data_IF_435290219988
#
_entry.id   IF_435290219988
#
_cell.length_a   1.000
_cell.length_b   1.000
_cell.length_c   1.000
_cell.angle_alpha   90.00
_cell.angle_beta   90.00
_cell.angle_gamma   90.00
#
_symmetry.space_group_name_H-M   'P 1'
#
loop_
_entity.id
_entity.type
_entity.pdbx_description
1 polymer ?
#
# COMPACT_ATOMS: atom_id res chain seq x y z
N UNK A 1 -18.49 36.53 9.81
CA UNK A 1 -19.49 37.09 9.02
C UNK A 1 -19.17 38.17 7.90
N UNK A 2 -19.43 38.30 7.20
CA UNK A 2 -18.92 39.03 6.18
C UNK A 2 -18.62 38.80 4.96
N UNK A 3 -19.09 37.64 4.16
CA UNK A 3 -19.21 37.77 2.95
C UNK A 3 -19.75 38.93 1.69
N UNK A 4 -18.63 39.38 1.06
CA UNK A 4 -18.53 40.23 -0.02
C UNK A 4 -18.92 39.44 -1.08
N UNK A 5 -20.11 39.67 -2.16
CA UNK A 5 -20.00 38.47 -3.18
C UNK A 5 -20.20 39.84 -4.04
N UNK A 6 -19.11 39.87 -5.02
CA UNK A 6 -18.78 40.32 -6.12
C UNK A 6 -19.50 39.78 -7.74
N UNK A 7 -20.12 40.17 -8.21
CA UNK A 7 -20.94 40.30 -9.48
C UNK A 7 -20.56 38.68 -10.68
N UNK A 8 -19.49 38.06 -10.05
CA UNK A 8 -19.13 37.14 -10.83
C UNK A 8 -19.47 35.51 -10.61
N UNK A 9 -20.11 35.46 -9.47
CA UNK A 9 -20.50 34.41 -8.66
C UNK A 9 -19.56 33.68 -7.83
N UNK A 10 -18.38 33.99 -8.16
CA UNK A 10 -16.91 33.23 -8.05
C UNK A 10 -16.94 34.34 -6.03
N UNK A 11 -17.26 32.90 -5.12
CA UNK A 11 -16.80 33.14 -3.85
C UNK A 11 -15.26 32.80 -3.92
N UNK A 12 -14.33 34.41 -3.57
CA UNK A 12 -13.03 33.89 -2.88
C UNK A 12 -13.21 33.61 -1.73
N UNK A 13 -12.80 32.55 -1.28
CA UNK A 13 -12.55 31.50 -0.50
C UNK A 13 -11.25 32.15 -0.13
N UNK A 14 -10.93 33.05 1.21
CA UNK A 14 -9.97 33.63 1.83
C UNK A 14 -8.78 32.58 2.15
N UNK A 15 -7.11 32.61 1.53
CA UNK A 15 -6.59 31.92 1.43
C UNK A 15 -6.44 30.98 3.22
N UNK A 16 -6.76 29.87 2.97
CA UNK A 16 -6.40 29.15 4.12
C UNK A 16 -5.19 29.10 4.67
N UNK A 17 -5.07 29.48 6.40
CA UNK A 17 -3.67 29.71 7.34
C UNK A 17 -3.41 28.44 7.22
N UNK A 18 -1.93 28.35 7.32
CA UNK A 18 -1.29 27.06 7.82
C UNK A 18 -2.10 26.48 8.96
N UNK A 19 -2.66 27.16 9.92
CA UNK A 19 -3.38 26.46 10.75
C UNK A 19 -4.83 25.64 10.65
N UNK A 20 -5.32 25.40 9.42
CA UNK A 20 -6.39 25.34 9.02
C UNK A 20 -6.42 23.72 8.59
N UNK A 21 -5.05 22.95 9.04
CA UNK A 21 -4.81 22.03 8.77
C UNK A 21 -4.92 20.93 9.80
N UNK A 22 -6.89 20.68 9.86
CA UNK A 22 -6.79 19.63 10.87
C UNK A 22 -6.85 18.22 10.04
N UNK A 23 -5.40 18.05 10.14
CA UNK A 23 -5.17 16.36 9.16
C UNK A 23 -5.81 15.45 10.34
N UNK A 24 -7.05 14.90 10.90
CA UNK A 24 -6.96 14.08 11.31
C UNK A 24 -6.16 12.19 10.91
N UNK A 25 -5.06 12.35 12.20
CA UNK A 25 -4.77 11.00 12.04
C UNK A 25 -5.33 9.52 11.58
N UNK A 26 -6.51 9.57 12.28
CA UNK A 26 -7.11 8.60 13.13
C UNK A 26 -7.71 6.91 12.16
N UNK A 27 -7.16 7.79 11.04
CA UNK A 27 -8.07 6.46 10.21
C UNK A 27 -7.20 5.12 9.97
N UNK A 28 -5.41 5.29 10.45
CA UNK A 28 -4.33 4.40 10.19
C UNK A 28 -3.68 3.39 11.16
N UNK A 29 -4.19 3.84 12.74
CA UNK A 29 -4.51 2.59 13.40
C UNK A 29 -5.35 1.72 13.26
N UNK A 30 -6.34 1.58 12.61
CA UNK A 30 -7.08 0.47 12.43
C UNK A 30 -6.64 -0.48 11.32
N UNK A 31 -5.79 -0.32 10.61
CA UNK A 31 -5.08 -1.44 9.19
C UNK A 31 -3.83 -1.57 9.42
N UNK A 32 -2.95 -0.82 10.68
CA UNK A 32 -2.08 -1.70 11.51
C UNK A 32 -2.45 -2.41 12.54
N UNK A 33 -3.65 -2.25 13.29
CA UNK A 33 -4.05 -3.20 14.17
C UNK A 33 -4.69 -4.78 13.23
N UNK A 34 -5.00 -4.71 11.86
CA UNK A 34 -5.05 -5.68 11.13
C UNK A 34 -4.25 -6.82 10.87
N UNK A 35 -2.95 -6.49 10.94
CA UNK A 35 -1.59 -7.23 10.86
C UNK A 35 -0.76 -7.92 12.44
N UNK A 36 -0.65 -6.75 13.69
CA UNK A 36 -0.37 -6.87 14.49
C UNK A 36 -1.99 -7.35 15.29
N UNK A 37 -1.35 -8.87 15.79
CA UNK A 37 -2.28 -9.75 16.55
C UNK A 37 -2.85 -8.98 18.22
N UNK A 38 -2.15 -7.71 18.25
CA UNK A 38 -2.58 -6.98 19.77
C UNK A 38 -3.61 -6.15 19.56
N UNK A 39 -4.67 -6.03 18.97
CA UNK A 39 -5.92 -5.28 18.33
C UNK A 39 -6.78 -4.53 19.78
N UNK A 40 -6.53 -4.25 20.51
CA UNK A 40 -6.57 -3.93 22.11
C UNK A 40 -6.04 -2.69 22.85
N UNK A 41 -4.90 -2.53 22.44
CA UNK A 41 -3.83 -0.97 23.01
C UNK A 41 -3.23 -0.66 21.47
N UNK A 42 -3.66 0.59 20.52
CA UNK A 42 -2.78 1.36 19.95
C UNK A 42 -1.77 1.88 20.23
N UNK A 43 -1.20 2.13 21.63
CA UNK A 43 -0.01 1.98 22.07
C UNK A 43 1.14 1.15 22.01
N UNK A 44 0.59 -0.32 22.26
CA UNK A 44 1.53 -1.68 22.51
C UNK A 44 1.87 -2.18 20.57
N UNK A 45 0.52 -1.57 20.04
CA UNK A 45 1.01 -1.79 18.70
C UNK A 45 1.88 -0.71 18.04
N UNK A 46 1.85 0.54 18.10
CA UNK A 46 2.62 1.36 17.60
C UNK A 46 3.88 1.13 18.13
N UNK A 47 3.91 0.87 19.67
CA UNK A 47 5.65 0.44 19.87
C UNK A 47 6.41 -0.59 19.47
N UNK A 48 5.76 -1.74 19.10
CA UNK A 48 5.69 -2.97 18.91
C UNK A 48 6.42 -3.11 16.73
N UNK A 49 5.43 -2.05 16.03
CA UNK A 49 5.55 -1.29 15.02
C UNK A 49 6.76 -0.47 15.00
N UNK A 50 7.04 0.38 15.82
CA UNK A 50 8.33 0.77 15.54
C UNK A 50 9.77 -0.06 15.92
N UNK A 51 9.45 -1.11 16.87
CA UNK A 51 10.23 -2.22 16.99
C UNK A 51 10.35 -3.56 15.90
N UNK A 52 9.49 -3.35 15.05
CA UNK A 52 9.56 -4.02 13.98
C UNK A 52 10.30 -3.69 13.02
N UNK A 53 10.29 -2.52 13.03
CA UNK A 53 11.35 -1.60 11.94
C UNK A 53 12.70 -1.61 12.26
N UNK A 54 13.19 -1.63 13.51
CA UNK A 54 14.51 -2.10 14.10
C UNK A 54 14.82 -0.87 14.66
N UNK A 55 13.35 -0.08 15.53
CA UNK A 55 14.53 1.06 16.11
C UNK A 55 14.85 0.63 17.20
N UNK A 56 15.53 0.67 18.17
CA UNK A 56 15.67 0.26 19.83
C UNK A 56 14.51 0.81 20.89
N UNK A 57 14.92 -0.02 21.51
CA UNK A 57 13.76 0.51 22.87
C UNK A 57 13.43 1.63 23.11
N UNK A 58 14.74 2.08 23.34
CA UNK A 58 13.98 4.42 23.71
C UNK A 58 13.99 4.82 22.55
N UNK A 59 14.44 4.45 21.35
CA UNK A 59 13.67 5.12 20.35
C UNK A 59 12.19 4.53 20.31
N UNK A 60 12.32 3.45 20.38
CA UNK A 60 10.70 3.14 20.44
C UNK A 60 9.89 3.63 20.85
N UNK A 61 10.19 3.75 22.41
CA UNK A 61 9.47 4.31 23.20
C UNK A 61 9.29 5.63 23.43
N UNK A 62 9.88 6.52 22.77
CA UNK A 62 9.98 7.86 22.32
C UNK A 62 9.26 8.28 21.40
N UNK A 63 9.40 7.56 20.16
CA UNK A 63 8.08 7.62 19.15
C UNK A 63 6.70 7.60 19.57
N UNK A 64 6.51 6.23 20.40
CA UNK A 64 5.22 5.91 21.17
C UNK A 64 4.75 6.77 21.79
N UNK A 65 5.16 7.55 22.54
CA UNK A 65 4.97 8.27 23.51
C UNK A 65 5.05 7.35 24.96
N UNK A 66 5.28 6.52 24.89
CA UNK A 66 5.73 5.26 26.75
C UNK A 66 6.49 5.49 27.08
N UNK A 67 6.11 5.15 28.67
CA UNK A 67 7.66 4.94 29.39
C UNK A 67 8.32 4.21 29.71
N UNK A 68 9.17 3.94 29.85
CA UNK A 68 10.43 2.93 30.62
C UNK A 68 9.11 1.80 32.04
N UNK A 69 7.98 2.27 32.54
CA UNK A 69 7.62 1.56 33.59
C UNK A 69 6.93 1.09 32.84
N UNK A 70 5.80 2.04 31.89
CA UNK A 70 4.72 1.48 31.16
C UNK A 70 5.30 0.27 30.33
N UNK A 71 6.19 -0.08 29.60
CA UNK A 71 7.04 -1.29 28.98
C UNK A 71 7.20 -2.46 30.10
N UNK A 72 7.96 -2.10 31.25
CA UNK A 72 8.18 -3.03 32.15
C UNK A 72 6.69 -3.53 32.61
N UNK A 73 5.41 -2.53 33.17
CA UNK A 73 4.47 -3.27 33.47
C UNK A 73 3.74 -4.19 32.14
N UNK A 74 3.35 -3.87 30.78
CA UNK A 74 3.29 -4.68 30.09
C UNK A 74 4.04 -6.04 30.08
N UNK A 75 5.64 -5.88 29.61
CA UNK A 75 5.90 -7.17 29.64
C UNK A 75 5.60 -8.29 31.13
N UNK A 76 5.34 -7.59 31.85
CA UNK A 76 4.57 -8.95 32.88
C UNK A 76 3.20 -9.12 33.67
N UNK A 77 2.28 -8.25 32.53
CA UNK A 77 0.81 -8.18 32.41
C UNK A 77 0.67 -9.46 31.08
N UNK A 78 1.36 -9.20 30.31
CA UNK A 78 1.33 -9.79 28.80
C UNK A 78 2.40 -10.48 28.10
N UNK A 79 2.01 -11.94 28.28
CA UNK A 79 3.55 -12.75 27.68
C UNK A 79 3.24 -12.99 26.35
N UNK A 80 2.56 -12.39 25.59
CA UNK A 80 2.29 -12.52 24.36
C UNK A 80 3.21 -11.39 24.04
N UNK A 81 2.50 -10.07 24.16
CA UNK A 81 3.40 -8.77 24.07
C UNK A 81 4.78 -9.28 24.24
N UNK A 82 5.65 -10.04 25.31
CA UNK A 82 6.94 -10.24 25.46
C UNK A 82 7.54 -10.94 24.55
N UNK A 83 6.85 -11.78 24.02
CA UNK A 83 7.20 -12.81 23.57
C UNK A 83 7.43 -12.16 21.81
N UNK A 84 6.35 -11.27 21.54
CA UNK A 84 6.42 -10.59 19.78
C UNK A 84 7.66 -9.68 20.14
N UNK A 85 7.74 -9.06 21.45
CA UNK A 85 9.51 -8.26 21.50
C UNK A 85 10.43 -8.86 21.49
N UNK A 86 10.42 -10.12 21.72
CA UNK A 86 12.16 -10.74 22.42
C UNK A 86 12.10 -11.90 21.36
N UNK A 87 11.17 -12.87 21.34
CA UNK A 87 11.63 -14.38 20.41
C UNK A 87 11.27 -14.24 18.97
N UNK A 88 10.21 -13.41 18.88
CA UNK A 88 9.01 -13.52 17.99
C UNK A 88 9.90 -11.62 17.18
N UNK A 89 10.68 -11.03 17.63
CA UNK A 89 11.26 -9.70 16.87
C UNK A 89 11.83 -9.96 15.64
N UNK A 90 12.52 -11.00 15.19
CA UNK A 90 13.15 -11.28 14.04
C UNK A 90 12.11 -11.42 13.12
N UNK A 91 11.11 -12.19 13.28
CA UNK A 91 10.15 -12.66 12.36
C UNK A 91 9.50 -11.35 11.85
N UNK A 92 8.92 -10.52 13.19
CA UNK A 92 8.55 -9.32 12.90
C UNK A 92 9.29 -8.65 11.63
N UNK A 93 10.89 -8.28 11.69
CA UNK A 93 11.62 -7.95 11.13
C UNK A 93 11.46 -8.45 9.61
N UNK A 94 11.45 -9.29 9.86
CA UNK A 94 11.37 -9.88 8.22
C UNK A 94 9.84 -10.24 7.56
N UNK A 95 9.20 -9.92 8.22
CA UNK A 95 7.43 -10.38 7.96
C UNK A 95 6.66 -9.36 7.13
N UNK A 96 7.17 -7.86 8.40
CA UNK A 96 6.00 -7.05 8.85
C UNK A 96 6.60 -5.96 8.72
N UNK A 97 8.17 -5.35 8.74
CA UNK A 97 8.71 -4.26 8.47
C UNK A 97 8.55 -3.63 7.41
N UNK A 98 8.65 -4.47 6.13
CA UNK A 98 8.35 -3.75 4.73
C UNK A 98 7.28 -3.36 4.34
N UNK A 99 6.32 -4.00 4.83
CA UNK A 99 5.02 -3.53 4.94
C UNK A 99 4.42 -2.42 6.04
N UNK A 100 5.11 -2.56 6.89
CA UNK A 100 4.88 -0.95 7.93
C UNK A 100 5.36 0.43 7.14
N UNK A 101 6.56 0.04 6.55
CA UNK A 101 7.32 1.06 5.89
C UNK A 101 6.91 1.67 4.50
N UNK A 102 6.22 0.81 4.03
CA UNK A 102 5.63 0.99 2.80
C UNK A 102 4.41 1.43 3.00
N UNK A 103 3.36 1.06 4.30
CA UNK A 103 2.23 1.69 4.65
C UNK A 103 2.18 3.42 5.08
N UNK A 104 3.42 3.47 5.87
CA UNK A 104 3.53 4.58 6.31
C UNK A 104 4.01 5.67 5.01
N UNK A 105 5.11 5.30 4.09
CA UNK A 105 5.59 5.96 2.99
C UNK A 105 4.36 6.07 2.14
N UNK A 106 3.39 5.34 1.81
CA UNK A 106 2.26 5.43 0.98
C UNK A 106 1.35 6.63 1.63
N UNK A 107 1.11 6.50 3.07
CA UNK A 107 0.61 7.81 3.96
C UNK A 107 0.84 9.05 3.51
N UNK A 108 1.91 9.41 4.06
CA UNK A 108 2.90 10.22 3.89
C UNK A 108 3.04 11.05 2.22
N UNK A 109 3.36 9.90 1.33
CA UNK A 109 3.02 10.36 -0.02
C UNK A 109 1.80 11.04 -0.70
N UNK A 110 0.54 10.04 0.03
CA UNK A 110 -0.72 10.36 -0.48
C UNK A 110 -1.12 12.24 0.60
N UNK A 111 -0.57 12.58 1.41
CA UNK A 111 -0.54 13.56 2.09
C UNK A 111 -0.18 14.86 0.95
N UNK A 112 1.20 14.47 0.73
CA UNK A 112 1.34 15.20 -0.52
C UNK A 112 1.14 15.30 -1.47
N UNK A 113 0.66 14.47 -2.07
CA UNK A 113 -0.53 14.70 -3.64
C UNK A 113 -1.81 15.38 -3.12
N UNK A 114 -1.80 15.40 -2.10
CA UNK A 114 -3.41 16.11 -1.66
C UNK A 114 -3.11 17.65 -1.39
N UNK A 115 -2.14 17.83 -1.31
CA UNK A 115 -1.24 19.24 -1.24
C UNK A 115 -0.98 20.14 -2.60
N UNK A 116 -0.33 19.19 -3.20
CA UNK A 116 0.12 19.62 -4.53
C UNK A 116 -1.48 19.10 -5.63
N UNK A 117 -2.38 18.79 -5.29
CA UNK A 117 -3.73 18.62 -5.85
C UNK A 117 -4.54 19.77 -6.20
N UNK A 118 -4.33 20.64 -4.63
CA UNK A 118 -4.98 22.00 -4.22
C UNK A 118 -3.92 22.91 -5.22
N UNK A 119 -2.70 23.16 -4.90
CA UNK A 119 -1.83 24.28 -5.77
C UNK A 119 -2.12 24.22 -7.16
N UNK A 120 -1.91 22.51 -7.84
CA UNK A 120 -2.03 22.66 -9.22
C UNK A 120 -3.62 22.94 -10.04
N UNK A 121 -4.76 22.55 -8.78
CA UNK A 121 -5.94 23.60 -9.28
C UNK A 121 -5.98 24.79 -9.09
N UNK A 122 -5.17 25.23 -8.24
CA UNK A 122 -4.97 26.52 -8.20
C UNK A 122 -4.21 27.63 -9.33
N UNK A 123 -3.10 26.75 -9.57
CA UNK A 123 -2.15 27.16 -10.97
C UNK A 123 -3.28 27.11 -11.81
N UNK A 124 -4.15 26.03 -12.38
CA UNK A 124 -4.53 26.07 -13.66
C UNK A 124 -5.78 26.76 -13.37
N UNK A 125 -6.83 27.55 -12.79
CA UNK A 125 -7.76 28.28 -13.12
C UNK A 125 -7.43 29.80 -12.50
N UNK A 126 -6.47 30.08 -11.71
CA UNK A 126 -5.96 31.20 -10.62
C UNK A 126 -4.51 31.21 -10.15
N UNK A 127 -3.92 31.52 -11.57
CA UNK A 127 -2.41 31.61 -11.11
C UNK A 127 -2.01 32.25 -10.93
N UNK A 128 -2.47 33.91 -11.19
CA UNK A 128 -2.08 34.87 -10.90
C UNK A 128 -2.17 35.40 -8.50
N UNK A 129 -3.29 34.20 -8.37
CA UNK A 129 -3.89 34.32 -7.26
C UNK A 129 -2.77 32.94 -5.90
N UNK A 130 -1.64 32.66 -7.30
CA UNK A 130 -0.80 32.01 -6.12
C UNK A 130 -0.24 32.12 -5.46
N UNK A 131 0.37 32.24 -4.16
CA UNK A 131 1.30 33.44 -3.22
C UNK A 131 3.23 32.60 -3.69
N UNK A 132 3.49 33.63 -3.25
CA UNK A 132 5.34 33.24 -3.28
C UNK A 132 5.93 31.68 -2.71
N UNK A 133 5.06 31.22 -1.79
CA UNK A 133 5.08 29.93 -1.19
C UNK A 133 5.19 28.80 -2.20
N UNK A 134 3.75 29.00 -2.75
CA UNK A 134 2.77 28.29 -3.47
C UNK A 134 3.40 28.12 -4.63
N UNK A 135 3.88 29.57 -4.95
CA UNK A 135 4.92 29.34 -6.72
C UNK A 135 6.31 28.87 -6.37
N UNK A 136 6.97 29.20 -5.39
CA UNK A 136 8.34 28.18 -5.12
C UNK A 136 8.00 26.34 -4.77
N UNK A 137 6.66 26.22 -3.83
CA UNK A 137 6.28 24.81 -4.08
C UNK A 137 6.06 23.98 -5.25
N UNK A 138 5.29 25.18 -6.31
CA UNK A 138 4.90 24.35 -7.49
C UNK A 138 5.93 24.08 -8.58
N UNK A 139 7.16 24.77 -8.63
CA UNK A 139 8.31 24.97 -9.15
C UNK A 139 9.26 23.75 -8.88
N UNK A 140 9.22 23.15 -7.28
CA UNK A 140 9.83 22.10 -6.99
C UNK A 140 8.82 21.03 -7.31
N UNK A 141 7.41 20.48 -7.23
CA UNK A 141 6.67 19.75 -7.51
C UNK A 141 6.56 19.27 -9.06
N UNK A 142 6.79 20.39 -9.80
CA UNK A 142 6.96 19.81 -11.19
C UNK A 142 7.97 19.21 -12.40
N UNK A 143 9.27 19.04 -10.95
CA UNK A 143 9.97 18.61 -11.68
C UNK A 143 9.96 17.12 -11.10
N UNK A 144 8.81 16.70 -10.67
CA UNK A 144 8.53 14.94 -10.25
C UNK A 144 7.80 14.43 -11.14
N UNK A 145 7.28 14.91 -11.65
CA UNK A 145 6.21 14.48 -12.86
C UNK A 145 6.50 13.98 -14.23
N UNK A 146 7.52 13.05 -14.15
CA UNK A 146 8.57 12.58 -15.16
C UNK A 146 8.13 11.97 -15.42
N UNK A 147 7.93 11.37 -16.01
CA UNK A 147 7.71 9.40 -16.65
C UNK A 147 8.16 8.30 -16.00
N UNK A 148 9.74 8.94 -15.86
CA UNK A 148 10.56 8.00 -15.14
C UNK A 148 10.10 7.69 -13.47
N UNK A 149 9.50 9.31 -12.80
CA UNK A 149 9.13 9.07 -11.82
C UNK A 149 7.66 8.55 -11.42
N UNK A 150 6.92 8.59 -12.55
CA UNK A 150 5.85 7.53 -12.52
C UNK A 150 5.70 6.53 -12.50
N UNK A 151 6.80 5.93 -13.26
CA UNK A 151 7.23 4.33 -13.70
C UNK A 151 7.61 3.91 -11.95
N UNK A 152 8.42 4.77 -11.10
CA UNK A 152 9.68 4.50 -9.86
C UNK A 152 7.79 4.35 -9.15
N UNK A 153 6.84 5.08 -9.42
CA UNK A 153 6.17 5.02 -8.81
C UNK A 153 5.14 3.64 -8.69
N UNK A 154 4.57 3.53 -9.83
CA UNK A 154 3.96 1.53 -10.15
C UNK A 154 4.78 1.50 -9.44
N UNK A 155 6.48 0.69 -9.35
CA UNK A 155 6.69 -0.06 -9.17
C UNK A 155 6.93 -0.07 -7.66
N UNK A 156 6.75 1.26 -6.71
CA UNK A 156 6.55 1.22 -5.42
C UNK A 156 5.29 1.23 -4.78
N UNK A 157 4.17 1.25 -5.72
CA UNK A 157 2.67 0.74 -5.73
C UNK A 157 2.52 -0.85 -5.91
N UNK A 158 3.15 -1.42 -6.32
CA UNK A 158 3.28 -3.05 -6.52
C UNK A 158 3.67 -3.81 -5.31
N UNK A 159 2.33 -3.98 -5.19
CA UNK A 159 2.80 -5.02 -3.67
C UNK A 159 4.02 -6.37 -3.86
N UNK A 160 4.49 -6.57 -3.01
CA UNK A 160 5.42 -7.30 -2.89
C UNK A 160 5.18 -8.63 -3.14
N UNK A 161 4.84 -8.88 -4.29
CA UNK A 161 4.80 -10.34 -4.71
C UNK A 161 6.13 -11.87 -4.61
N UNK A 162 6.43 -11.53 -3.33
CA UNK A 162 7.30 -12.61 -2.71
C UNK A 162 6.55 -13.27 -1.45
N UNK A 163 5.51 -13.92 -1.21
CA UNK A 163 5.35 -15.17 -1.96
C UNK A 163 3.63 -14.45 -2.62
N UNK A 164 3.78 -14.89 -3.97
CA UNK A 164 2.46 -16.13 -4.09
C UNK A 164 3.43 -17.01 -3.29
N UNK A 165 2.27 -17.24 -2.11
CA UNK A 165 2.52 -18.72 -1.82
C UNK A 165 2.75 -20.27 -2.84
N UNK A 166 3.74 -20.40 -2.81
CA UNK A 166 4.21 -21.22 -3.72
C UNK A 166 2.55 -22.14 -3.26
N UNK A 167 1.80 -22.17 -4.07
CA UNK A 167 0.57 -23.40 -4.39
C UNK A 167 1.10 -24.66 -4.63
N UNK A 168 2.03 -25.31 -3.73
CA UNK A 168 2.10 -26.67 -3.48
C UNK A 168 1.22 -27.29 -4.00
N UNK A 169 0.78 -27.58 -4.89
CA UNK A 169 -0.08 -28.47 -5.30
C UNK A 169 0.29 -30.03 -5.13
N UNK A 170 0.28 -30.30 -3.81
CA UNK A 170 0.51 -31.62 -3.36
C UNK A 170 0.02 -32.78 -4.05
N UNK A 171 -1.89 -32.45 -4.14
CA UNK A 171 -2.44 -33.43 -5.75
C UNK A 171 -3.20 -32.18 -6.30
N UNK A 172 -2.49 -32.29 -7.88
CA UNK A 172 -3.43 -31.87 -9.12
C UNK A 172 -4.39 -32.89 -9.48
N UNK A 173 -5.54 -32.53 -9.17
CA UNK A 173 -7.00 -33.29 -9.68
C UNK A 173 -7.40 -32.63 -10.94
N UNK A 174 -6.89 -33.39 -12.12
CA UNK A 174 -7.50 -33.29 -13.59
C UNK A 174 -8.77 -33.73 -14.16
N UNK A 175 -9.53 -32.77 -13.54
CA UNK A 175 -10.59 -32.60 -14.27
C UNK A 175 -10.90 -32.65 -15.94
N UNK A 176 -11.08 -33.46 -16.44
CA UNK A 176 -11.91 -33.52 -17.77
C UNK A 176 -13.14 -33.70 -18.16
N UNK A 177 -14.15 -33.11 -18.65
CA UNK A 177 -15.69 -33.31 -18.75
C UNK A 177 -16.18 -33.86 -17.70
N UNK A 178 -15.98 -33.12 -16.24
CA UNK A 178 -16.66 -33.55 -15.15
C UNK A 178 -16.26 -34.53 -14.46
N UNK A 179 -14.96 -35.69 -15.07
CA UNK A 179 -14.88 -36.56 -14.74
C UNK A 179 -13.08 -36.40 -13.63
N UNK A 180 -13.17 -37.38 -12.95
CA UNK A 180 -11.58 -36.70 -12.45
C UNK A 180 -10.77 -37.92 -12.99
N UNK A 181 -9.52 -37.84 -13.32
CA UNK A 181 -8.85 -38.75 -13.52
C UNK A 181 -7.44 -38.91 -12.35
N UNK A 182 -8.01 -40.15 -11.88
CA UNK A 182 -7.22 -40.95 -11.16
C UNK A 182 -6.16 -41.81 -11.28
N UNK A 183 -6.47 -42.39 -12.33
CA UNK A 183 -5.12 -43.04 -13.14
C UNK A 183 -4.20 -42.74 -13.40
N UNK A 184 -2.64 -42.67 -13.16
CA UNK A 184 -1.31 -42.47 -13.88
C UNK A 184 -1.14 -42.07 -15.48
N UNK A 185 -1.53 -43.17 -16.17
CA UNK A 185 -1.91 -44.04 -17.77
C UNK A 185 -2.81 -43.12 -18.57
N UNK A 186 -3.75 -42.96 -17.55
CA UNK A 186 -4.86 -42.04 -18.19
C UNK A 186 -4.38 -40.81 -17.89
N UNK A 187 -3.81 -40.14 -16.99
CA UNK A 187 -3.08 -38.64 -16.97
C UNK A 187 -2.22 -38.19 -18.15
N UNK A 188 -1.70 -39.46 -18.26
CA UNK A 188 -0.46 -39.14 -19.79
C UNK A 188 -1.09 -38.66 -21.26
N UNK A 189 -1.98 -39.76 -21.26
CA UNK A 189 -3.04 -40.01 -22.27
C UNK A 189 -3.83 -38.79 -22.60
N UNK A 190 -4.69 -38.09 -21.17
CA UNK A 190 -5.52 -36.90 -21.47
C UNK A 190 -4.62 -35.72 -21.35
N UNK A 191 -3.42 -35.63 -20.54
CA UNK A 191 -2.83 -34.33 -20.90
C UNK A 191 -1.88 -34.37 -22.59
N UNK A 192 -1.77 -35.46 -23.10
CA UNK A 192 -1.23 -35.33 -24.78
C UNK A 192 -2.83 -34.88 -25.74
N UNK A 193 -4.21 -35.89 -25.13
CA UNK A 193 -5.35 -34.43 -25.90
C UNK A 193 -5.43 -33.50 -25.25
N UNK A 194 -5.22 -33.13 -24.29
CA UNK A 194 -5.60 -31.62 -24.43
C UNK A 194 -4.78 -30.94 -24.76
N UNK A 195 -3.09 -31.12 -24.81
CA UNK A 195 -1.89 -30.56 -25.45
C UNK A 195 -2.44 -30.06 -26.62
N UNK A 196 -2.86 -31.34 -27.43
CA UNK A 196 -3.14 -31.66 -29.35
C UNK A 196 -4.38 -30.46 -28.91
N UNK A 197 -5.10 -30.46 -28.18
CA UNK A 197 -6.95 -29.27 -28.36
C UNK A 197 -6.30 -28.13 -28.49
N UNK A 198 -4.85 -27.89 -27.16
CA UNK A 198 -4.98 -26.55 -27.37
C UNK A 198 -3.75 -26.28 -28.60
N UNK A 199 -3.00 -26.98 -29.20
CA UNK A 199 -2.60 -26.57 -30.25
C UNK A 199 -3.32 -26.61 -31.68
N UNK A 200 -4.56 -27.31 -31.48
CA UNK A 200 -4.97 -27.15 -32.84
C UNK A 200 -6.01 -25.86 -32.60
N UNK A 201 -6.53 -25.38 -31.23
CA UNK A 201 -6.76 -23.74 -31.22
C UNK A 201 -6.16 -22.87 -31.46
N UNK A 202 -4.32 -23.16 -31.83
CA UNK A 202 -3.29 -22.09 -31.71
C UNK A 202 -3.53 -22.25 -33.34
N UNK A 203 -3.59 -23.21 -33.80
CA UNK A 203 -4.00 -22.94 -35.91
C UNK A 203 -4.96 -22.52 -36.36
N UNK A 204 -6.27 -22.39 -35.42
CA UNK A 204 -7.17 -21.36 -35.21
C UNK A 204 -7.02 -19.85 -35.26
N UNK A 205 -6.57 -19.43 -34.23
CA UNK A 205 -5.76 -17.71 -34.38
C UNK A 205 -4.96 -17.75 -35.39
N UNK A 206 -3.40 -18.41 -35.97
CA UNK A 206 -3.46 -17.92 -36.94
C UNK A 206 -3.61 -17.64 -38.39
N UNK A 207 -5.04 -18.65 -38.86
CA UNK A 207 -5.97 -18.63 -39.72
C UNK A 207 -6.94 -17.29 -39.69
N UNK A 208 -7.40 -16.75 -38.59
CA UNK A 208 -8.27 -15.89 -38.38
C UNK A 208 -7.36 -14.53 -38.35
N UNK A 209 -6.07 -14.52 -38.13
CA UNK A 209 -5.05 -13.33 -38.40
C UNK A 209 -4.96 -13.04 -39.52
N UNK A 210 -4.44 -13.95 -40.57
CA UNK A 210 -4.29 -14.10 -42.23
C UNK A 210 -5.78 -13.80 -42.24
N UNK A 211 -6.89 -14.22 -42.19
CA UNK A 211 -7.93 -13.77 -43.04
C UNK A 211 -7.98 -11.88 -42.99
N UNK A 212 -8.16 -11.69 -41.54
CA UNK A 212 -8.47 -10.01 -41.14
C UNK A 212 -6.96 -8.98 -41.63
N UNK A 213 -6.24 -9.70 -42.16
CA UNK A 213 -5.01 -8.96 -43.11
C UNK A 213 -5.01 -9.02 -44.82
N UNK A 214 -6.05 -9.38 -45.04
CA UNK A 214 -6.28 -9.47 -46.47
C UNK A 214 -7.22 -8.90 -47.08
#
# INVERSE_FOLDING_TARGET
MGSETDSTGVTVVEPLTADDIDIDPDDLSAIAEARIPLSQNPRKAEYLSNRAVGFTIREALALSEVTQTTLNRWRREDHEFLQFEQERLAFLHRTISSDIMRMKWLRNFFLVLRRDSRILYKSAFNFEGLTENERSYLHLIRKHYTPQDLLALEKALEPEHGERARIEVDKAVFIVDGKEVRDPDQRQAVARVVLDRFNANAKYVETREAEDES
#
